data_IF_317543225285
#
_entry.id   IF_317543225285
#
_cell.length_a   1.000
_cell.length_b   1.000
_cell.length_c   1.000
_cell.angle_alpha   90.00
_cell.angle_beta   90.00
_cell.angle_gamma   90.00
#
_symmetry.space_group_name_H-M   'P 1'
#
loop_
_entity.id
_entity.type
_entity.pdbx_description
1 polymer ?
#
# COMPACT_ATOMS: atom_id res chain seq x y z
N UNK A 1 9.73 41.25 -14.87
CA UNK A 1 9.91 40.80 -13.37
C UNK A 1 10.40 39.59 -14.36
N UNK A 2 11.77 39.07 -13.74
CA UNK A 2 12.74 37.65 -13.83
C UNK A 2 12.39 36.57 -13.55
N UNK A 3 11.02 35.91 -14.48
CA UNK A 3 11.07 34.72 -14.27
C UNK A 3 12.48 33.89 -14.11
N UNK A 4 13.22 33.57 -13.22
CA UNK A 4 14.25 33.19 -12.94
C UNK A 4 13.30 31.97 -11.81
N UNK A 5 13.06 31.05 -12.61
CA UNK A 5 13.09 29.48 -12.95
C UNK A 5 14.59 29.40 -11.59
N UNK A 6 14.93 29.14 -10.74
CA UNK A 6 15.80 28.79 -10.20
C UNK A 6 16.01 27.24 -10.50
N UNK A 7 17.22 26.98 -11.36
CA UNK A 7 17.26 25.44 -11.72
C UNK A 7 17.71 24.65 -10.17
N UNK A 8 17.38 24.24 -9.67
CA UNK A 8 17.93 23.58 -8.73
C UNK A 8 19.07 22.62 -8.86
N UNK A 9 20.25 22.74 -9.22
CA UNK A 9 21.68 21.59 -9.42
C UNK A 9 21.02 20.32 -9.43
N UNK A 10 21.18 19.59 -10.18
CA UNK A 10 20.24 17.88 -10.21
C UNK A 10 21.58 17.58 -8.98
N UNK A 11 20.93 16.61 -7.89
CA UNK A 11 21.85 15.89 -6.96
C UNK A 11 22.39 15.12 -7.11
N UNK A 12 23.46 14.75 -7.01
CA UNK A 12 24.11 14.07 -8.00
C UNK A 12 24.02 12.50 -7.18
N UNK A 13 23.16 11.39 -7.78
CA UNK A 13 23.40 10.67 -7.52
C UNK A 13 24.21 9.56 -7.54
N UNK A 14 25.28 9.79 -7.97
CA UNK A 14 26.26 8.44 -8.51
C UNK A 14 26.78 8.28 -7.45
N UNK A 15 26.53 6.56 -7.02
CA UNK A 15 26.83 5.52 -6.25
C UNK A 15 26.12 5.60 -4.93
N UNK A 16 24.15 5.70 -5.04
CA UNK A 16 23.30 5.48 -4.34
C UNK A 16 22.73 4.16 -4.80
N UNK A 17 22.70 3.31 -3.52
CA UNK A 17 22.18 1.98 -3.69
C UNK A 17 21.13 1.84 -2.41
N UNK A 18 20.59 1.02 -2.25
CA UNK A 18 19.49 0.24 -1.77
C UNK A 18 20.82 -1.46 -0.73
N UNK A 19 20.29 -1.26 0.30
CA UNK A 19 20.52 -2.28 0.49
C UNK A 19 19.85 -3.55 0.43
N UNK A 20 20.03 -4.52 -0.50
CA UNK A 20 19.91 -5.75 -0.96
C UNK A 20 20.12 -6.68 -0.35
N UNK A 21 20.62 -7.06 0.52
CA UNK A 21 20.36 -8.11 1.82
C UNK A 21 19.45 -7.73 2.83
N UNK A 22 19.12 -6.64 3.17
CA UNK A 22 17.83 -6.08 4.49
C UNK A 22 16.98 -5.70 3.36
N UNK A 23 16.46 -6.11 1.62
CA UNK A 23 15.06 -5.87 1.34
C UNK A 23 14.43 -7.38 1.49
N UNK A 24 15.69 -8.34 1.08
CA UNK A 24 15.95 -9.52 0.98
C UNK A 24 14.90 -10.05 1.93
N UNK A 25 15.60 -9.74 3.38
CA UNK A 25 16.06 -10.33 4.67
C UNK A 25 14.52 -10.18 4.94
N UNK A 26 14.02 -8.67 4.89
CA UNK A 26 12.53 -8.04 5.23
C UNK A 26 11.38 -9.09 4.01
N UNK A 27 11.85 -9.28 2.93
CA UNK A 27 10.53 -10.23 2.72
C UNK A 27 10.77 -11.83 2.60
N UNK A 28 11.73 -12.34 3.21
CA UNK A 28 11.44 -13.45 3.49
C UNK A 28 11.09 -14.05 5.23
N UNK A 29 11.24 -12.79 5.89
CA UNK A 29 10.48 -12.40 6.93
C UNK A 29 9.13 -12.17 6.67
N UNK A 30 8.73 -11.33 6.32
CA UNK A 30 7.41 -11.66 5.88
C UNK A 30 6.48 -12.58 5.18
N UNK A 31 7.59 -13.06 4.37
CA UNK A 31 6.78 -14.71 3.73
C UNK A 31 6.72 -16.15 4.14
N UNK A 32 6.96 -15.95 5.86
CA UNK A 32 6.78 -16.73 7.21
C UNK A 32 5.47 -15.98 7.65
N UNK A 33 4.93 -15.31 7.75
CA UNK A 33 3.12 -15.22 7.83
C UNK A 33 2.87 -15.48 6.91
N UNK A 34 2.00 -16.48 7.22
CA UNK A 34 1.14 -17.20 6.23
C UNK A 34 1.29 -18.50 4.70
N UNK A 35 3.09 -18.52 5.55
CA UNK A 35 3.59 -19.01 4.28
C UNK A 35 3.05 -21.19 4.72
N UNK A 36 3.10 -21.22 3.15
CA UNK A 36 2.32 -22.65 2.34
C UNK A 36 3.12 -23.43 2.56
N UNK A 37 3.11 -24.87 2.90
CA UNK A 37 3.47 -26.16 2.27
C UNK A 37 4.78 -26.13 0.96
N UNK A 38 4.39 -25.58 0.20
CA UNK A 38 4.87 -25.52 -1.63
C UNK A 38 5.38 -24.44 -1.79
N UNK A 39 5.80 -23.46 -0.59
CA UNK A 39 6.51 -22.04 -0.27
C UNK A 39 6.14 -21.35 -0.46
N UNK A 40 4.93 -21.04 -0.90
CA UNK A 40 4.18 -19.68 -0.88
C UNK A 40 3.03 -18.86 0.03
N UNK A 41 2.81 -17.65 0.01
CA UNK A 41 1.86 -17.37 1.23
C UNK A 41 0.48 -17.18 0.85
N UNK A 42 -0.21 -17.19 2.19
CA UNK A 42 -1.83 -17.28 2.25
C UNK A 42 -2.28 -16.32 3.27
N UNK A 43 -2.21 -14.96 2.85
CA UNK A 43 -2.68 -13.88 3.53
C UNK A 43 -3.90 -13.13 2.90
N UNK A 44 -4.81 -13.87 3.29
CA UNK A 44 -5.86 -12.95 2.92
C UNK A 44 -6.32 -11.92 3.46
N UNK A 45 -6.85 -10.51 2.65
CA UNK A 45 -7.20 -9.70 3.63
C UNK A 45 -8.17 -9.61 4.50
N UNK A 46 -7.69 -8.98 5.90
CA UNK A 46 -8.01 -9.11 6.80
C UNK A 46 -8.28 -9.76 7.86
N UNK A 47 -7.34 -10.97 7.63
CA UNK A 47 -7.48 -11.95 8.44
C UNK A 47 -6.30 -11.55 9.42
N UNK A 48 -6.41 -12.67 10.36
CA UNK A 48 -5.53 -12.50 11.75
C UNK A 48 -3.93 -12.51 10.81
N UNK A 49 -3.87 -13.55 9.96
CA UNK A 49 -2.27 -13.46 9.10
C UNK A 49 -2.03 -12.09 8.24
N UNK A 50 -3.11 -11.10 7.91
CA UNK A 50 -2.88 -10.17 7.10
C UNK A 50 -2.57 -9.30 8.28
N UNK A 51 -2.89 -9.28 9.64
CA UNK A 51 -3.00 -8.15 10.69
C UNK A 51 -1.73 -8.55 11.04
N UNK A 52 -1.27 -9.28 11.41
CA UNK A 52 0.10 -10.22 11.80
C UNK A 52 1.00 -9.06 10.73
N UNK A 53 1.04 -9.50 9.06
CA UNK A 53 1.74 -8.80 8.25
C UNK A 53 1.49 -7.28 8.13
N UNK A 54 0.66 -6.45 8.51
CA UNK A 54 0.21 -5.17 8.96
C UNK A 54 0.99 -5.10 9.45
N UNK A 55 1.10 -5.50 10.97
CA UNK A 55 1.69 -5.14 11.92
C UNK A 55 3.19 -5.02 11.97
N UNK A 56 3.87 -5.85 11.47
CA UNK A 56 4.87 -5.97 11.05
C UNK A 56 5.75 -4.84 10.44
N UNK A 57 4.73 -4.98 9.21
CA UNK A 57 5.33 -3.77 8.23
C UNK A 57 5.85 -2.40 9.03
N UNK A 58 4.22 -1.99 9.47
CA UNK A 58 3.88 -1.09 10.27
C UNK A 58 5.36 -0.68 11.62
N UNK A 59 5.42 -2.05 11.74
CA UNK A 59 6.46 -1.96 12.95
C UNK A 59 8.36 -1.39 12.21
N UNK A 60 8.24 -1.39 11.36
CA UNK A 60 9.52 -1.55 10.48
C UNK A 60 9.78 -0.16 9.82
N UNK A 61 8.04 0.58 9.48
CA UNK A 61 8.23 1.72 8.87
C UNK A 61 8.45 2.59 10.70
N UNK A 62 7.82 2.54 11.52
CA UNK A 62 8.61 3.17 12.60
C UNK A 62 9.69 3.26 13.27
N UNK A 63 10.38 2.00 13.40
CA UNK A 63 11.71 2.04 13.12
C UNK A 63 12.71 2.41 12.23
N UNK A 64 12.26 2.89 11.01
CA UNK A 64 12.88 3.78 10.38
C UNK A 64 12.24 5.26 10.44
N UNK A 65 11.42 5.54 11.61
CA UNK A 65 10.97 6.84 11.63
C UNK A 65 10.19 7.59 11.45
N UNK A 66 9.12 6.80 10.60
CA UNK A 66 8.33 7.47 9.87
C UNK A 66 6.78 7.31 10.61
N UNK A 67 6.15 8.28 10.44
CA UNK A 67 4.50 8.26 11.26
C UNK A 67 3.67 7.61 10.55
N UNK A 68 2.52 6.91 10.87
CA UNK A 68 1.45 5.96 10.69
C UNK A 68 0.35 6.26 10.40
N UNK A 69 -0.45 6.30 9.31
CA UNK A 69 -2.01 6.35 9.29
C UNK A 69 -2.72 5.69 8.72
N UNK A 70 -3.61 5.41 8.93
CA UNK A 70 -4.59 4.04 8.42
C UNK A 70 -6.17 4.80 8.10
N UNK A 71 -6.05 4.69 6.75
CA UNK A 71 -7.59 5.44 6.38
C UNK A 71 -8.66 4.87 6.87
N UNK A 72 -10.11 4.94 6.37
CA UNK A 72 -11.32 4.32 6.52
C UNK A 72 -11.55 2.93 6.15
N UNK A 73 -10.95 2.70 4.80
CA UNK A 73 -11.17 1.77 4.35
C UNK A 73 -9.92 0.64 4.36
N UNK A 74 -9.21 1.13 5.22
CA UNK A 74 -7.59 0.21 6.26
C UNK A 74 -6.61 0.38 5.00
N UNK A 75 -6.37 1.41 4.08
CA UNK A 75 -5.03 1.51 3.32
C UNK A 75 -4.16 2.07 4.68
N UNK A 76 -2.50 1.57 4.24
CA UNK A 76 -1.52 2.09 5.24
C UNK A 76 -0.89 3.39 4.64
N UNK A 77 -0.49 4.44 5.38
CA UNK A 77 0.41 5.33 4.67
C UNK A 77 1.57 5.33 5.66
N UNK A 78 2.47 5.19 5.51
CA UNK A 78 3.78 5.26 6.28
C UNK A 78 4.40 6.16 5.41
N UNK A 79 5.00 7.64 6.33
CA UNK A 79 5.22 9.03 6.01
C UNK A 79 6.43 9.10 6.57
N UNK A 80 7.46 9.75 5.98
CA UNK A 80 8.35 10.12 6.03
C UNK A 80 8.75 11.71 6.10
N UNK A 81 8.65 12.29 6.37
CA UNK A 81 8.82 13.96 6.61
C UNK A 81 9.72 14.49 5.39
N UNK A 82 9.47 15.66 4.85
CA UNK A 82 10.80 15.54 4.10
C UNK A 82 10.85 17.58 4.61
N UNK A 83 11.97 18.53 4.33
CA UNK A 83 12.06 19.52 4.79
C UNK A 83 10.50 20.68 4.38
N UNK A 84 9.49 20.24 3.41
CA UNK A 84 8.60 21.17 3.46
C UNK A 84 7.71 19.78 3.45
N UNK A 85 6.69 19.87 4.87
CA UNK A 85 5.46 19.55 4.70
C UNK A 85 4.63 19.45 3.96
N UNK A 86 4.15 20.47 3.41
CA UNK A 86 3.37 21.12 2.81
C UNK A 86 3.41 20.61 1.15
N UNK A 87 4.05 20.24 1.04
CA UNK A 87 4.09 19.82 -0.40
C UNK A 87 3.42 18.08 -0.45
N UNK A 88 2.88 17.88 -1.87
CA UNK A 88 2.38 17.19 -1.46
C UNK A 88 3.21 15.81 -1.97
N UNK A 89 3.01 14.36 -1.09
CA UNK A 89 4.20 13.52 -1.05
C UNK A 89 4.31 12.85 -2.65
N UNK A 90 4.97 12.02 -2.22
CA UNK A 90 5.67 11.25 -3.48
C UNK A 90 5.35 9.80 -3.07
N UNK A 91 4.29 9.14 -3.35
CA UNK A 91 3.59 8.11 -2.95
C UNK A 91 4.22 7.12 -3.72
N UNK A 92 4.83 5.80 -3.13
CA UNK A 92 4.96 4.36 -3.46
C UNK A 92 4.77 3.35 -2.80
N UNK A 93 4.27 2.05 -3.67
CA UNK A 93 3.74 1.08 -3.07
C UNK A 93 3.09 -0.07 -3.73
N UNK A 94 2.20 -0.82 -2.59
CA UNK A 94 1.50 -1.85 -3.84
C UNK A 94 0.57 -2.34 -2.85
N UNK A 95 0.43 -3.81 -2.03
CA UNK A 95 -0.08 -4.56 -1.39
C UNK A 95 0.15 -5.68 -0.53
N UNK A 96 0.08 -6.10 0.69
CA UNK A 96 0.64 -7.16 1.84
C UNK A 96 0.17 -8.24 1.52
N UNK A 97 -1.52 -8.07 1.26
CA UNK A 97 -2.83 -9.75 1.21
C UNK A 97 -2.52 -10.17 -0.32
N UNK A 98 -1.93 -11.64 -0.22
CA UNK A 98 -2.11 -12.28 -1.16
C UNK A 98 -3.08 -13.11 -1.23
N UNK A 99 -3.44 -13.99 -2.90
CA UNK A 99 -4.22 -14.78 -3.18
C UNK A 99 -3.88 -15.95 -2.19
N UNK A 100 -5.20 -16.83 -1.80
CA UNK A 100 -5.07 -18.16 -1.24
C UNK A 100 -3.77 -18.80 -1.97
N UNK A 101 -3.41 -19.08 -2.81
CA UNK A 101 -2.06 -19.55 -3.50
C UNK A 101 -0.99 -18.64 -3.79
N UNK A 102 -1.16 -17.59 -3.21
CA UNK A 102 -0.24 -16.46 -3.43
C UNK A 102 1.54 -16.92 -3.28
N UNK A 103 2.68 -16.39 -4.30
CA UNK A 103 3.39 -16.10 -4.16
C UNK A 103 4.24 -14.76 -2.89
N UNK A 104 5.72 -15.13 -2.79
CA UNK A 104 6.30 -14.25 -1.72
C UNK A 104 6.43 -12.83 -1.76
N UNK A 105 6.23 -12.60 -3.35
CA UNK A 105 6.77 -11.27 -3.66
C UNK A 105 6.05 -10.20 -4.26
N UNK A 106 4.35 -10.93 -5.11
CA UNK A 106 2.95 -10.36 -5.46
C UNK A 106 2.81 -9.37 -4.47
N UNK A 107 2.54 -8.05 -5.03
CA UNK A 107 2.21 -6.63 -3.92
C UNK A 107 3.37 -6.66 -3.03
N UNK A 108 3.80 -7.69 -2.10
CA UNK A 108 4.56 -7.25 -1.21
C UNK A 108 6.24 -6.88 -1.30
N UNK A 109 6.50 -6.84 -2.63
CA UNK A 109 7.66 -6.45 -3.18
C UNK A 109 7.97 -5.09 -3.43
N UNK A 110 6.81 -4.63 -3.87
CA UNK A 110 6.47 -2.85 -3.71
C UNK A 110 6.51 -2.61 -2.94
N UNK A 111 5.74 -2.54 -2.05
CA UNK A 111 5.64 -2.24 -0.64
C UNK A 111 7.30 -2.29 0.44
N UNK A 112 7.87 -3.49 0.36
CA UNK A 112 9.42 -3.32 0.89
C UNK A 112 10.43 -2.82 0.48
N UNK A 113 10.13 -2.57 -1.20
CA UNK A 113 10.98 -2.04 -1.67
C UNK A 113 10.86 -0.11 -1.54
N UNK A 114 9.88 0.58 -1.96
CA UNK A 114 9.63 1.49 -1.01
C UNK A 114 9.94 1.37 0.30
N UNK A 115 10.07 0.40 1.29
CA UNK A 115 10.45 1.06 2.42
C UNK A 115 12.10 0.88 2.64
N UNK A 116 12.53 0.09 1.45
CA UNK A 116 14.14 -0.48 1.57
C UNK A 116 14.53 1.48 0.72
N UNK A 117 13.58 2.32 -0.11
CA UNK A 117 14.10 3.05 -0.45
C UNK A 117 14.21 4.15 0.86
N UNK A 118 13.54 4.22 1.67
CA UNK A 118 13.19 4.91 2.84
C UNK A 118 14.16 4.67 4.19
N UNK A 119 14.43 3.47 4.23
CA UNK A 119 15.61 3.38 4.95
C UNK A 119 17.27 3.80 4.39
N UNK A 120 16.94 3.72 2.96
CA UNK A 120 18.25 4.38 2.56
C UNK A 120 18.45 5.36 2.14
N UNK A 121 17.56 6.35 2.36
CA UNK A 121 17.56 7.52 2.34
C UNK A 121 17.99 7.75 3.64
N UNK A 122 17.46 7.33 4.77
CA UNK A 122 18.10 7.33 6.08
C UNK A 122 19.48 7.25 6.39
N UNK A 123 19.95 6.22 5.79
CA UNK A 123 21.61 5.78 5.97
C UNK A 123 21.96 6.52 5.16
N UNK A 124 22.15 6.91 3.97
CA UNK A 124 22.71 8.36 3.60
C UNK A 124 22.56 9.67 3.95
N UNK A 125 21.77 9.47 4.86
CA UNK A 125 21.49 11.24 5.58
C UNK A 125 20.82 11.97 4.49
N UNK A 126 19.69 11.54 3.53
CA UNK A 126 19.26 12.47 2.46
C UNK A 126 18.09 12.93 3.01
N UNK A 127 17.73 14.45 3.09
CA UNK A 127 16.52 15.10 3.24
C UNK A 127 16.16 14.95 1.84
N UNK A 128 14.64 14.93 1.95
CA UNK A 128 13.75 15.00 0.43
C UNK A 128 13.04 16.54 0.54
N UNK A 129 13.01 17.50 -0.21
CA UNK A 129 11.95 18.81 0.22
C UNK A 129 11.05 17.78 0.26
N UNK A 130 10.04 17.08 -0.37
CA UNK A 130 8.87 16.72 -0.29
C UNK A 130 8.94 15.72 0.50
N UNK A 131 7.54 15.09 1.18
CA UNK A 131 7.67 13.85 2.21
C UNK A 131 7.64 12.64 0.82
N UNK A 132 7.91 11.53 1.54
CA UNK A 132 7.45 10.01 0.76
C UNK A 132 6.48 9.40 1.82
N UNK A 133 5.82 8.80 0.81
CA UNK A 133 4.49 7.99 1.29
C UNK A 133 5.11 6.56 1.14
N UNK A 134 5.18 5.58 1.78
CA UNK A 134 5.20 4.25 1.46
C UNK A 134 3.41 3.51 1.76
N UNK A 135 3.12 3.08 0.64
CA UNK A 135 1.37 3.14 1.14
C UNK A 135 1.30 1.42 0.61
N UNK A 136 0.33 0.56 1.33
CA UNK A 136 -0.11 -0.88 1.23
C UNK A 136 -1.46 -0.76 1.28
N UNK A 137 -1.83 -1.01 -0.32
CA UNK A 137 -3.50 -1.15 -0.14
C UNK A 137 -3.80 -2.10 -0.09
N UNK A 138 -5.52 -2.17 0.50
CA UNK A 138 -6.49 -2.80 1.08
C UNK A 138 -7.02 -3.59 0.17
N UNK A 139 -6.97 -5.16 0.05
CA UNK A 139 -7.45 -6.16 -0.25
C UNK A 139 -7.49 -5.57 -2.27
N UNK A 140 -6.28 -5.55 -2.45
CA UNK A 140 -6.17 -5.32 -3.52
C UNK A 140 -6.29 -6.49 -4.62
N UNK A 141 -6.05 -8.01 -3.89
CA UNK A 141 -6.31 -9.30 -4.45
C UNK A 141 -7.46 -9.62 -4.78
N UNK A 142 -8.49 -9.02 -4.52
CA UNK A 142 -10.27 -9.31 -4.37
C UNK A 142 -10.62 -10.85 -4.19
N UNK A 143 -9.48 -11.67 -3.22
CA UNK A 143 -9.79 -13.12 -3.14
C UNK A 143 -11.05 -13.24 -2.47
N UNK A 144 -11.02 -12.51 -1.42
CA UNK A 144 -12.16 -11.88 -0.02
C UNK A 144 -13.18 -11.69 -0.35
N UNK A 145 -12.26 -10.25 -0.60
CA UNK A 145 -13.95 -9.14 -0.70
C UNK A 145 -14.00 -9.03 -2.17
N UNK A 146 -14.85 -8.94 -3.04
CA UNK A 146 -14.81 -8.28 -4.22
C UNK A 146 -15.33 -6.85 -4.51
N UNK A 147 -14.65 -6.04 -5.23
CA UNK A 147 -13.75 -6.41 -6.18
C UNK A 147 -12.92 -5.85 -5.93
N UNK A 148 -11.84 -6.63 -6.75
CA UNK A 148 -10.07 -6.62 -6.49
C UNK A 148 -9.52 -4.75 -6.60
N UNK A 149 -8.98 -4.52 -6.27
CA UNK A 149 -7.91 -3.10 -5.81
C UNK A 149 -9.12 -2.31 -5.35
N UNK A 150 -9.50 -2.63 -4.12
CA UNK A 150 -10.55 -2.29 -3.49
C UNK A 150 -10.35 -1.09 -3.01
N UNK A 151 -9.22 -0.76 -2.13
CA UNK A 151 -8.72 0.03 -1.13
C UNK A 151 -8.08 1.60 -1.65
N UNK A 152 -7.12 0.78 -3.16
CA UNK A 152 -7.01 2.12 -4.10
C UNK A 152 -7.94 2.97 -4.81
N UNK A 153 -9.35 1.99 -5.09
CA UNK A 153 -10.08 2.01 -5.75
C UNK A 153 -11.09 3.26 -5.01
N UNK A 154 -10.93 3.17 -3.85
CA UNK A 154 -11.69 3.74 -2.57
C UNK A 154 -10.96 5.30 -2.96
N UNK A 155 -9.58 5.43 -2.65
CA UNK A 155 -8.77 6.23 -2.48
C UNK A 155 -8.77 7.09 -3.54
N UNK A 156 -8.77 6.46 -4.80
CA UNK A 156 -9.05 7.40 -6.12
C UNK A 156 -10.41 7.70 -6.78
N UNK A 157 -11.46 7.63 -5.68
CA UNK A 157 -12.85 7.85 -6.08
C UNK A 157 -13.17 6.91 -7.27
N UNK A 158 -12.76 5.59 -7.30
CA UNK A 158 -13.12 5.30 -8.78
C UNK A 158 -14.07 3.92 -7.86
N UNK A 159 -14.33 3.65 -7.11
CA UNK A 159 -15.11 3.02 -5.83
C UNK A 159 -16.79 3.96 -6.23
N UNK A 160 -17.05 3.68 -7.12
CA UNK A 160 -18.38 3.97 -7.53
C UNK A 160 -19.74 2.85 -6.39
N UNK A 161 -19.30 2.80 -5.09
CA UNK A 161 -20.50 2.51 -4.60
C UNK A 161 -21.95 3.32 -4.80
N UNK A 162 -22.31 2.84 -5.62
CA UNK A 162 -24.03 2.98 -5.81
C UNK A 162 -24.74 2.18 -4.56
N UNK A 163 -25.92 3.49 -4.05
CA UNK A 163 -26.52 3.08 -2.98
C UNK A 163 -27.41 1.70 -3.91
N UNK A 164 -27.95 0.98 -3.08
CA UNK A 164 -28.64 0.14 -3.46
C UNK A 164 -30.18 1.07 -3.59
N UNK A 165 -30.66 1.31 -5.00
CA UNK A 165 -31.68 1.75 -5.57
C UNK A 165 -32.82 1.18 -5.23
N UNK A 166 -33.91 1.71 -4.56
CA UNK A 166 -35.26 0.97 -3.81
C UNK A 166 -35.48 -0.01 -4.38
N UNK A 167 -36.09 -1.05 -4.34
CA UNK A 167 -35.98 -2.34 -4.71
C UNK A 167 -37.35 -2.28 -5.49
N UNK A 168 -36.96 -2.57 -6.95
CA UNK A 168 -38.30 -2.61 -7.31
C UNK A 168 -39.15 -3.98 -7.20
N UNK A 169 -39.76 -3.87 -5.81
CA UNK A 169 -40.79 -4.95 -5.62
C UNK A 169 -41.71 -5.10 -7.11
N UNK A 170 -41.65 -5.89 -8.10
CA UNK A 170 -42.48 -6.18 -9.29
C UNK A 170 -43.48 -6.60 -8.21
N UNK A 171 -44.61 -5.76 -8.61
CA UNK A 171 -46.55 -6.80 -8.03
C UNK A 171 -46.53 -7.52 -9.06
N UNK A 172 -46.65 -8.66 -8.68
CA UNK A 172 -47.81 -9.32 -10.20
C UNK A 172 -48.99 -9.04 -10.23
N UNK A 173 -49.70 -8.02 -10.94
CA UNK A 173 -51.00 -8.16 -11.12
C UNK A 173 -51.48 -9.51 -11.21
N UNK A 174 -52.64 -10.05 -10.19
CA UNK A 174 -53.34 -10.58 -10.83
C UNK A 174 -54.41 -10.46 -11.66
N UNK A 175 -55.29 -10.59 -12.58
CA UNK A 175 -56.02 -10.93 -13.47
C UNK A 175 -56.62 -11.45 -12.32
N UNK A 176 -57.91 -11.21 -12.14
CA UNK A 176 -59.31 -11.96 -11.84
C UNK A 176 -60.41 -11.44 -12.66
N UNK A 177 -60.42 -12.98 -13.88
CA UNK A 177 -61.23 -12.75 -14.73
C UNK A 177 -62.45 -12.78 -13.95
N UNK A 178 -63.95 -12.49 -14.22
CA UNK A 178 -64.77 -13.32 -13.92
C UNK A 178 -65.69 -12.85 -15.52
#
# INVERSE_FOLDING_TARGET
MSSDVLFTPATDTTGWRINGDRLWASLMDLAQIGATPKGGCRRLTLTDLDRQGRDKVIGWAREAGMSVTIDKIGNVFMRREGRNPGLPPIVSGSHIDTQPTGGKFDGNYGVLAALEVVRTLNDLQIDTDAPIEVVFWTNEEGSRFVPVMMGSGVFAGSSRWRRPGPSRIKRASASVRR
#
